data_IF_232701707378
#
_entry.id   IF_232701707378
#
_cell.length_a   1.000
_cell.length_b   1.000
_cell.length_c   1.000
_cell.angle_alpha   90.00
_cell.angle_beta   90.00
_cell.angle_gamma   90.00
#
_symmetry.space_group_name_H-M   'P 1'
#
loop_
_entity.id
_entity.type
_entity.pdbx_description
1 polymer ?
#
# COMPACT_ATOMS: atom_id res chain seq x y z
N UNK A 1 -9.06 17.57 0.05
CA UNK A 1 -9.96 17.05 -1.47
C UNK A 1 -9.89 15.97 -1.56
N UNK A 2 -11.43 14.93 -1.62
CA UNK A 2 -12.27 13.59 -1.56
C UNK A 2 -11.40 13.53 -3.62
N UNK A 3 -11.18 12.69 -3.97
CA UNK A 3 -10.71 12.81 -5.37
C UNK A 3 -11.33 11.66 -6.41
N UNK A 4 -12.14 11.61 -7.06
CA UNK A 4 -13.33 10.40 -8.12
C UNK A 4 -14.44 10.32 -7.96
N UNK A 5 -14.78 9.58 -8.60
CA UNK A 5 -16.38 9.96 -9.16
C UNK A 5 -17.67 9.57 -7.83
N UNK A 6 -16.92 8.86 -6.67
CA UNK A 6 -17.64 8.17 -5.87
C UNK A 6 -15.79 9.00 -4.30
N UNK A 7 -16.33 9.44 -3.31
CA UNK A 7 -15.20 10.22 -3.03
C UNK A 7 -14.86 8.81 -1.81
N UNK A 8 -13.70 8.89 -1.74
CA UNK A 8 -12.94 8.11 -0.69
C UNK A 8 -11.86 8.58 -0.21
N UNK A 9 -12.07 8.42 1.41
CA UNK A 9 -11.21 9.06 2.64
C UNK A 9 -9.72 8.40 2.36
N UNK A 10 -8.54 8.77 1.84
CA UNK A 10 -7.24 8.70 2.02
C UNK A 10 -6.67 9.11 3.61
N UNK A 11 -5.33 7.84 4.35
CA UNK A 11 -4.79 7.73 5.10
C UNK A 11 -3.73 9.62 5.00
N UNK A 12 -3.51 9.74 4.12
CA UNK A 12 -2.62 11.02 3.52
C UNK A 12 -3.45 12.18 3.73
N UNK A 13 -4.84 12.22 3.76
CA UNK A 13 -5.20 13.75 3.57
C UNK A 13 -5.27 14.46 2.19
N UNK A 14 -4.26 15.04 2.16
CA UNK A 14 -3.75 15.57 1.04
C UNK A 14 -2.51 15.50 0.51
N UNK A 15 -1.92 16.13 -0.63
CA UNK A 15 -0.52 15.71 -1.11
C UNK A 15 0.64 16.69 0.47
N UNK A 16 1.71 15.56 0.47
CA UNK A 16 2.41 16.19 0.96
C UNK A 16 2.31 15.23 2.71
N UNK A 17 0.88 15.17 2.49
CA UNK A 17 0.45 13.99 4.09
C UNK A 17 1.69 12.99 4.50
N UNK A 18 1.58 12.43 5.66
CA UNK A 18 2.31 11.62 6.28
C UNK A 18 1.30 10.13 7.02
N UNK A 19 1.82 9.19 6.93
CA UNK A 19 1.03 8.05 7.51
C UNK A 19 2.65 7.35 7.88
N UNK A 20 2.37 6.33 9.61
CA UNK A 20 3.64 5.47 9.65
C UNK A 20 3.43 4.54 8.61
N UNK A 21 4.27 3.93 8.62
CA UNK A 21 4.49 2.83 7.69
C UNK A 21 4.05 1.16 8.41
N UNK A 22 3.26 0.77 7.61
CA UNK A 22 2.92 0.00 8.14
C UNK A 22 1.29 -0.28 8.06
N UNK A 23 0.83 0.97 7.87
CA UNK A 23 -0.70 1.22 7.49
C UNK A 23 -1.15 1.33 6.12
N UNK A 24 -2.03 0.79 5.22
CA UNK A 24 -2.59 0.86 4.23
C UNK A 24 -1.83 -0.10 3.23
N UNK A 25 -2.18 -0.16 2.18
CA UNK A 25 -1.81 -0.67 1.00
C UNK A 25 -0.19 -0.52 0.22
N UNK A 26 -0.03 1.19 0.40
CA UNK A 26 1.32 1.42 -0.20
C UNK A 26 2.20 1.15 0.73
N UNK A 27 1.91 1.13 1.97
CA UNK A 27 3.33 1.03 2.76
C UNK A 27 3.54 -0.56 2.98
N UNK A 28 1.92 -1.50 3.13
CA UNK A 28 2.73 -2.79 2.58
C UNK A 28 3.79 -3.31 1.05
N UNK A 29 3.20 -2.61 0.29
CA UNK A 29 4.04 -2.62 -1.19
C UNK A 29 5.42 -2.51 -0.78
N UNK A 30 5.53 -1.31 -0.01
CA UNK A 30 7.18 -0.56 -0.12
C UNK A 30 8.07 -1.53 1.12
N UNK A 31 7.46 -1.84 1.96
CA UNK A 31 7.64 -2.91 3.60
C UNK A 31 7.86 -4.09 2.75
N UNK A 32 7.31 -5.17 1.34
CA UNK A 32 7.69 -6.08 1.06
C UNK A 32 8.87 -6.12 0.15
N UNK A 33 9.58 -5.08 -0.14
CA UNK A 33 10.82 -4.50 -1.11
C UNK A 33 11.43 -4.50 -0.25
N UNK A 34 11.67 -3.68 0.86
CA UNK A 34 12.10 -3.10 1.74
C UNK A 34 13.51 -4.56 2.11
N UNK A 35 14.63 -4.41 2.46
CA UNK A 35 15.54 -5.28 3.56
C UNK A 35 14.76 -6.05 4.81
N UNK A 36 15.14 -7.44 5.37
CA UNK A 36 14.82 -7.59 6.13
C UNK A 36 14.96 -6.93 7.84
N UNK A 37 16.15 -6.53 8.07
CA UNK A 37 16.29 -5.56 8.40
C UNK A 37 15.78 -4.01 9.05
N UNK A 38 16.05 -3.06 8.33
CA UNK A 38 15.25 -1.91 7.73
C UNK A 38 13.98 -2.21 7.93
N UNK A 39 13.59 -2.98 7.09
CA UNK A 39 11.53 -3.80 7.70
C UNK A 39 11.22 -3.50 8.78
N UNK A 40 12.08 -4.10 9.69
CA UNK A 40 11.66 -4.52 11.06
C UNK A 40 12.39 -3.53 12.00
N UNK A 41 13.08 -2.90 11.65
CA UNK A 41 13.28 -1.27 12.09
C UNK A 41 12.28 -0.25 12.24
N UNK A 42 11.58 -0.17 11.08
CA UNK A 42 10.64 0.62 10.54
C UNK A 42 9.80 0.23 11.53
N UNK A 43 9.49 -1.20 11.72
CA UNK A 43 7.83 -2.13 11.98
C UNK A 43 7.76 -1.49 13.91
N UNK A 44 9.40 -1.77 14.04
CA UNK A 44 9.54 -1.81 14.93
C UNK A 44 8.92 -0.11 16.19
N UNK A 45 10.10 0.40 15.55
CA UNK A 45 9.96 2.28 15.22
C UNK A 45 8.35 2.27 15.26
N UNK A 46 7.65 2.25 14.76
CA UNK A 46 5.69 2.43 14.34
C UNK A 46 4.96 1.47 15.42
N UNK A 47 5.21 0.59 16.48
CA UNK A 47 4.51 -0.17 16.70
C UNK A 47 3.39 0.45 17.82
N UNK A 48 3.90 1.12 18.87
CA UNK A 48 3.14 1.90 19.55
C UNK A 48 2.07 2.42 18.72
N UNK A 49 2.11 3.12 17.59
CA UNK A 49 0.74 4.08 17.24
C UNK A 49 0.25 2.78 16.20
N UNK A 50 0.65 1.89 14.80
CA UNK A 50 0.09 0.75 14.67
C UNK A 50 -1.05 0.47 15.53
N UNK A 51 -0.18 -0.03 16.66
CA UNK A 51 -1.39 -1.11 17.43
C UNK A 51 -2.26 -0.19 18.23
N UNK A 52 -2.09 1.39 18.47
CA UNK A 52 -3.26 2.09 18.89
C UNK A 52 -3.82 2.71 18.65
N UNK A 53 -3.83 3.25 17.61
CA UNK A 53 -4.17 4.13 16.67
C UNK A 53 -4.94 3.56 15.30
N UNK A 54 -4.62 2.80 15.04
CA UNK A 54 -5.05 1.49 13.83
C UNK A 54 -5.60 0.29 14.33
N UNK A 55 -5.18 -0.42 15.43
CA UNK A 55 -5.21 -1.60 15.97
C UNK A 55 -4.64 -2.58 15.09
N UNK A 56 -3.46 -2.61 14.52
CA UNK A 56 -2.40 -3.13 13.45
C UNK A 56 -1.30 -4.07 14.23
N UNK A 57 -1.46 -5.28 14.33
CA UNK A 57 -0.32 -5.83 14.94
C UNK A 57 0.86 -6.06 13.70
N UNK A 58 2.51 -5.93 14.16
CA UNK A 58 3.14 -5.46 13.51
C UNK A 58 3.80 -7.06 12.95
N UNK A 59 3.31 -8.50 13.83
CA UNK A 59 3.30 -9.79 13.30
C UNK A 59 2.18 -9.98 12.06
N UNK A 60 1.29 -9.52 12.01
CA UNK A 60 0.11 -9.40 11.42
C UNK A 60 0.49 -7.98 9.49
N UNK A 61 1.22 -7.73 9.92
CA UNK A 61 1.82 -6.88 8.95
C UNK A 61 3.11 -8.13 8.31
N UNK A 62 3.56 -7.62 9.40
CA UNK A 62 4.93 -8.87 8.57
C UNK A 62 4.36 -10.48 7.88
N UNK A 63 3.47 -11.18 8.57
CA UNK A 63 3.50 -12.11 8.09
C UNK A 63 2.48 -12.07 6.33
N UNK A 64 1.94 -10.64 6.02
CA UNK A 64 1.11 -10.50 4.75
C UNK A 64 2.34 -10.44 4.02
N UNK A 65 3.77 -10.10 3.98
CA UNK A 65 4.52 -9.22 3.02
C UNK A 65 5.04 -10.30 2.13
N UNK A 66 5.15 -11.60 2.65
CA UNK A 66 5.89 -12.43 1.81
C UNK A 66 4.65 -13.15 0.31
N UNK A 67 3.44 -12.56 0.65
CA UNK A 67 2.57 -12.72 -0.09
C UNK A 67 2.39 -11.43 -1.13
N UNK A 68 2.52 -10.27 -0.25
CA UNK A 68 2.13 -8.78 -1.36
C UNK A 68 3.59 -9.18 -2.47
N UNK A 69 4.67 -9.47 -1.76
CA UNK A 69 5.90 -9.34 -2.72
C UNK A 69 5.82 -10.52 -3.61
N UNK A 70 5.15 -12.04 -3.60
CA UNK A 70 4.95 -13.09 -4.85
C UNK A 70 3.92 -12.55 -5.85
N UNK A 71 2.64 -11.94 -5.17
CA UNK A 71 1.88 -11.40 -6.16
C UNK A 71 2.20 -10.23 -6.88
N UNK A 72 3.20 -8.99 -6.39
CA UNK A 72 3.21 -8.04 -7.14
C UNK A 72 2.11 -6.98 -6.77
N UNK A 73 1.68 -6.98 -6.07
CA UNK A 73 0.68 -6.11 -5.20
C UNK A 73 0.28 -6.30 -3.75
N UNK A 74 -0.59 -5.52 -3.34
CA UNK A 74 -1.06 -5.68 -1.93
C UNK A 74 -2.09 -5.05 -1.76
N UNK A 75 -3.22 -5.49 -0.95
CA UNK A 75 -4.65 -4.92 -0.35
C UNK A 75 -4.44 -4.87 0.99
N UNK A 76 -4.58 -3.53 1.47
CA UNK A 76 -4.60 -3.37 2.63
C UNK A 76 -4.88 -4.02 3.83
N UNK A 77 -4.72 -3.91 4.77
CA UNK A 77 -5.29 -4.17 6.47
C UNK A 77 -6.67 -3.64 6.44
N UNK A 78 -7.31 -4.40 7.19
CA UNK A 78 -8.14 -3.61 7.96
C UNK A 78 -7.71 -3.40 9.62
N UNK A 79 -8.08 -1.80 9.34
CA UNK A 79 -7.72 -1.00 10.35
C UNK A 79 -8.63 0.13 11.45
N UNK A 80 -8.81 0.54 12.38
CA UNK A 80 -9.26 1.15 13.11
C UNK A 80 -10.37 2.53 12.39
N UNK A 81 -9.03 3.17 11.67
CA UNK A 81 -9.57 4.49 11.11
C UNK A 81 -10.08 4.49 10.05
N UNK A 82 -10.08 3.51 9.25
CA UNK A 82 -10.91 3.83 7.84
C UNK A 82 -11.53 1.92 7.46
N UNK A 83 -12.16 1.61 8.67
CA UNK A 83 -12.91 0.07 8.13
C UNK A 83 -13.86 -0.07 7.31
N UNK A 84 -14.20 1.25 6.85
CA UNK A 84 -15.06 0.97 5.47
C UNK A 84 -14.45 0.81 4.34
N UNK A 85 -13.12 1.65 4.22
CA UNK A 85 -12.18 1.63 2.95
C UNK A 85 -11.17 0.58 2.69
N UNK A 86 -10.94 -0.01 1.38
CA UNK A 86 -9.87 -0.86 1.26
C UNK A 86 -9.07 -0.45 -0.36
N UNK A 87 -8.14 -0.72 -0.83
CA UNK A 87 -7.38 -0.46 -1.34
C UNK A 87 -6.25 -1.75 -2.17
N UNK A 88 -6.10 -1.65 -3.10
CA UNK A 88 -4.73 -1.69 -3.94
C UNK A 88 -3.28 -1.13 -4.01
N UNK A 89 -2.54 -1.70 -4.41
CA UNK A 89 -1.22 -0.93 -4.49
C UNK A 89 -0.50 -1.82 -5.01
N UNK A 90 0.70 -1.30 -6.00
CA UNK A 90 1.74 -1.75 -7.10
C UNK A 90 2.88 -1.10 -6.76
N UNK A 91 4.16 -1.70 -6.77
CA UNK A 91 5.81 -0.92 -6.55
C UNK A 91 5.69 -0.57 -7.89
N UNK A 92 6.16 1.34 -7.32
CA UNK A 92 6.87 1.57 -8.44
C UNK A 92 8.82 1.16 -8.37
N UNK A 93 9.01 0.54 -9.29
CA UNK A 93 10.63 0.01 -9.06
C UNK A 93 11.45 0.65 -10.18
N UNK A 94 12.89 0.93 -9.90
CA UNK A 94 13.78 1.45 -10.48
C UNK A 94 14.20 -0.02 -11.74
N UNK A 95 15.05 0.06 -12.44
CA UNK A 95 15.74 -0.72 -13.12
C UNK A 95 16.38 -1.90 -12.51
N UNK A 96 16.87 -1.36 -11.16
CA UNK A 96 17.73 -2.25 -10.16
C UNK A 96 16.65 -3.35 -9.17
N UNK A 97 15.48 -3.07 -9.30
CA UNK A 97 14.00 -3.72 -8.58
C UNK A 97 13.99 -2.69 -7.62
N UNK A 98 14.35 -2.12 -7.26
CA UNK A 98 14.22 -1.22 -5.98
C UNK A 98 13.37 -0.13 -6.23
N UNK A 99 12.34 0.01 -4.99
CA UNK A 99 11.03 0.61 -4.75
C UNK A 99 11.18 2.28 -4.50
N UNK A 100 11.20 2.96 -6.07
CA UNK A 100 11.02 4.31 -5.57
C UNK A 100 9.48 4.79 -5.07
N UNK A 101 8.57 3.99 -4.60
CA UNK A 101 7.55 4.33 -4.33
C UNK A 101 6.83 3.35 -4.75
N UNK A 102 5.07 4.03 -4.29
CA UNK A 102 3.98 2.82 -4.66
C UNK A 102 2.60 3.62 -5.37
N UNK A 103 2.42 3.01 -6.35
CA UNK A 103 1.03 3.47 -7.36
C UNK A 103 -0.53 2.91 -6.35
N UNK A 104 -0.67 3.24 -5.73
CA UNK A 104 -1.95 3.04 -4.81
C UNK A 104 -3.42 3.56 -5.21
N UNK A 105 -4.54 2.87 -4.71
CA UNK A 105 -5.82 3.29 -5.37
C UNK A 105 -6.72 2.92 -4.22
N UNK A 106 -7.78 3.70 -3.80
CA UNK A 106 -8.64 3.78 -2.75
C UNK A 106 -10.43 3.47 -3.51
N UNK A 107 -10.78 2.35 -2.98
CA UNK A 107 -12.61 1.99 -2.91
C UNK A 107 -13.21 1.61 -1.48
N UNK A 108 -14.53 1.98 -1.33
CA UNK A 108 -15.40 1.44 -0.29
C UNK A 108 -15.02 -0.40 -0.43
N UNK A 109 -15.08 -1.08 0.49
CA UNK A 109 -14.99 -2.43 0.62
C UNK A 109 -15.85 -3.26 0.05
N UNK A 110 -17.27 -3.33 0.06
CA UNK A 110 -17.98 -3.79 -0.70
C UNK A 110 -18.13 -4.35 -1.96
N UNK A 111 -17.08 -2.69 -2.57
CA UNK A 111 -16.82 -2.86 -4.13
C UNK A 111 -15.50 -3.36 -4.62
N UNK A 112 -14.85 -3.91 -3.63
CA UNK A 112 -13.39 -4.53 -3.72
C UNK A 112 -13.64 -6.25 -3.77
N UNK A 113 -14.32 -7.18 -5.28
CA UNK A 113 -14.56 -8.16 -5.18
C UNK A 113 -13.40 -9.12 -5.80
N UNK A 114 -13.25 -9.97 -5.94
CA UNK A 114 -11.42 -10.91 -6.50
C UNK A 114 -11.49 -10.46 -7.74
N UNK A 115 -12.35 -10.17 -8.63
CA UNK A 115 -12.65 -10.16 -9.97
C UNK A 115 -11.88 -8.51 -10.11
N UNK A 116 -12.12 -7.70 -9.26
CA UNK A 116 -12.08 -6.18 -9.46
C UNK A 116 -10.58 -6.43 -8.91
N UNK A 117 -10.10 -6.78 -7.97
CA UNK A 117 -8.84 -6.85 -7.49
C UNK A 117 -8.00 -7.23 -8.82
N UNK A 118 -8.36 -8.09 -9.21
CA UNK A 118 -7.62 -8.68 -10.59
C UNK A 118 -7.54 -7.55 -11.32
N UNK A 119 -8.02 -7.44 -11.97
CA UNK A 119 -8.32 -6.42 -12.78
C UNK A 119 -7.36 -4.80 -12.59
N UNK A 120 -7.89 -4.69 -11.17
CA UNK A 120 -7.36 -3.52 -10.51
C UNK A 120 -5.49 -3.31 -10.66
N UNK A 121 -5.32 -5.17 -10.23
CA UNK A 121 -3.89 -5.19 -10.26
C UNK A 121 -3.08 -5.17 -11.14
N UNK A 122 -3.94 -5.46 -12.19
CA UNK A 122 -3.16 -5.55 -13.33
C UNK A 122 -2.96 -3.97 -14.32
N UNK A 123 -4.02 -3.60 -14.53
CA UNK A 123 -4.33 -2.26 -15.27
C UNK A 123 -3.22 -1.08 -14.26
N UNK A 124 -3.07 -1.57 -12.70
CA UNK A 124 -1.98 -0.62 -12.15
C UNK A 124 -0.59 -0.85 -12.19
N UNK A 125 -0.17 -2.27 -12.36
CA UNK A 125 1.44 -3.06 -12.78
C UNK A 125 1.75 -2.05 -14.21
N UNK A 126 0.75 -2.47 -15.30
CA UNK A 126 1.03 -1.92 -16.16
C UNK A 126 1.14 -0.06 -16.37
N UNK A 127 0.32 0.71 -15.64
CA UNK A 127 0.71 2.09 -15.48
C UNK A 127 2.07 2.63 -14.72
N UNK A 128 2.20 1.57 -13.61
CA UNK A 128 3.29 1.69 -12.90
C UNK A 128 4.66 1.37 -13.97
N UNK A 129 4.63 0.71 -15.13
CA UNK A 129 5.83 0.33 -15.43
C UNK A 129 5.35 1.66 -16.69
N UNK A 130 4.67 2.29 -16.92
CA UNK A 130 4.82 3.74 -17.98
C UNK A 130 5.61 4.62 -17.71
N UNK A 131 5.24 4.66 -15.81
CA UNK A 131 5.81 5.84 -14.86
C UNK A 131 7.62 5.48 -14.82
N UNK A 132 7.58 4.53 -14.39
CA UNK A 132 9.16 4.54 -14.89
C UNK A 132 10.02 4.90 -16.04
N UNK A 133 9.58 4.78 -17.20
CA UNK A 133 10.10 4.92 -18.34
C UNK A 133 10.09 6.29 -18.99
N UNK A 134 8.85 6.80 -18.07
CA UNK A 134 8.96 8.64 -18.48
C UNK A 134 9.58 9.08 -17.59
N UNK A 135 10.38 8.69 -16.63
CA UNK A 135 10.81 9.11 -15.17
C UNK A 135 12.64 9.05 -16.03
N UNK A 136 12.82 8.05 -16.93
CA UNK A 136 14.18 7.54 -17.29
C UNK A 136 14.53 8.53 -18.81
N UNK A 137 13.14 9.37 -19.10
CA UNK A 137 13.13 10.38 -20.42
C UNK A 137 13.78 11.92 -19.63
#
# INVERSE_FOLDING_TARGET
MLAGELPVQSYSGAVGGRIPMGVGQASQVLLAWLGRSERNDILAHNAATLRLDYGLEVERITASLPSVKRLGYASGLVDKRLPGYTGLAVPILDACGQPLGALSCALARPRMTDARRQALAQAMKEQAQRLVVALEQ
#
